data_IF_354001667756
#
_entry.id   IF_354001667756
#
_cell.length_a   1.000
_cell.length_b   1.000
_cell.length_c   1.000
_cell.angle_alpha   90.00
_cell.angle_beta   90.00
_cell.angle_gamma   90.00
#
_symmetry.space_group_name_H-M   'P 1'
#
loop_
_entity.id
_entity.type
_entity.pdbx_description
1 polymer ?
#
# COMPACT_ATOMS: atom_id res chain seq x y z
N UNK A 1 -22.72 -8.21 -3.86
CA UNK A 1 -21.66 -8.87 -4.33
C UNK A 1 -20.37 -8.79 -3.43
N UNK A 2 -19.72 -7.85 -2.98
CA UNK A 2 -18.78 -7.87 -2.13
C UNK A 2 -19.04 -8.43 -0.90
N UNK A 3 -20.22 -8.40 0.19
CA UNK A 3 -20.29 -9.11 1.55
C UNK A 3 -20.22 -10.56 1.19
N UNK A 4 -21.11 -10.66 0.22
CA UNK A 4 -21.45 -12.40 -0.28
C UNK A 4 -19.95 -12.93 -0.25
N UNK A 5 -18.88 -12.12 -0.62
CA UNK A 5 -17.14 -12.76 -0.55
C UNK A 5 -16.63 -12.32 0.66
N UNK A 6 -17.33 -12.07 1.71
CA UNK A 6 -16.73 -11.65 3.26
C UNK A 6 -16.33 -10.51 3.34
N UNK A 7 -16.27 -9.06 2.33
CA UNK A 7 -15.49 -8.32 2.51
C UNK A 7 -16.00 -7.52 3.31
N UNK A 8 -15.58 -6.69 4.11
CA UNK A 8 -15.94 -6.20 5.39
C UNK A 8 -15.97 -4.41 5.27
N UNK A 9 -15.05 -4.11 4.43
CA UNK A 9 -14.44 -2.79 4.04
C UNK A 9 -14.23 -3.05 2.49
N UNK A 10 -14.75 -1.99 1.88
CA UNK A 10 -14.48 -1.36 0.34
C UNK A 10 -13.62 0.16 0.24
N UNK A 11 -12.49 0.48 -0.31
CA UNK A 11 -12.01 1.31 -0.97
C UNK A 11 -11.54 1.95 -1.84
N UNK A 12 -11.04 2.45 -2.42
CA UNK A 12 -10.78 2.99 -3.83
C UNK A 12 -9.15 3.30 -3.83
N UNK A 13 -7.98 3.17 -3.15
CA UNK A 13 -7.00 3.93 -3.17
C UNK A 13 -5.67 2.42 -3.04
N UNK A 14 -5.87 1.37 -3.03
CA UNK A 14 -4.41 0.39 -2.73
C UNK A 14 -3.80 0.11 -4.11
N UNK A 15 -4.08 0.57 -5.10
CA UNK A 15 -3.34 -0.04 -6.30
C UNK A 15 -3.62 1.34 -7.25
N UNK A 16 -1.94 2.01 -7.62
CA UNK A 16 -1.06 0.85 -7.85
C UNK A 16 -0.32 0.78 -6.68
N UNK A 17 -0.03 1.58 -5.73
CA UNK A 17 0.83 1.82 -4.72
C UNK A 17 1.17 0.61 -4.13
N UNK A 18 0.37 -0.62 -3.62
CA UNK A 18 0.76 -1.56 -3.01
C UNK A 18 1.63 -2.31 -3.94
N UNK A 19 1.41 -2.80 -5.22
CA UNK A 19 2.34 -3.31 -6.19
C UNK A 19 3.37 -2.51 -5.79
N UNK A 20 3.50 -0.99 -6.33
CA UNK A 20 4.55 -0.23 -6.36
C UNK A 20 5.68 -0.58 -5.31
N UNK A 21 5.21 -0.52 -4.01
CA UNK A 21 6.00 -0.68 -2.41
C UNK A 21 7.22 -2.48 -2.92
N UNK A 22 5.23 -3.37 -3.29
CA UNK A 22 6.07 -4.68 -3.25
C UNK A 22 7.51 -5.15 -4.12
N UNK A 23 7.17 -4.11 -4.98
CA UNK A 23 8.33 -4.25 -6.31
C UNK A 23 9.45 -3.57 -5.98
N UNK A 24 9.39 -2.66 -4.59
CA UNK A 24 10.53 -2.09 -4.22
C UNK A 24 10.68 -2.37 -2.80
N UNK A 25 10.42 -3.50 -2.72
CA UNK A 25 10.72 -4.59 -1.66
C UNK A 25 10.39 -3.80 -0.15
N UNK A 26 8.96 -2.66 -0.70
CA UNK A 26 9.28 -2.12 1.03
C UNK A 26 7.87 -3.02 1.59
N UNK A 27 7.47 -2.69 2.74
CA UNK A 27 6.65 -2.87 3.45
C UNK A 27 5.29 -1.50 3.38
N UNK A 28 4.43 -1.98 2.95
CA UNK A 28 3.04 -1.12 2.90
C UNK A 28 2.07 -1.72 3.67
N UNK A 29 1.50 -0.25 4.31
CA UNK A 29 -0.20 -0.49 5.07
C UNK A 29 -0.48 0.42 4.85
N UNK A 30 -1.95 0.29 4.05
CA UNK A 30 -2.97 1.44 4.19
C UNK A 30 -3.61 1.46 5.49
N UNK A 31 -3.51 3.15 5.66
CA UNK A 31 -4.66 3.14 6.69
C UNK A 31 -6.35 4.02 5.82
N UNK A 32 -7.26 3.40 6.53
CA UNK A 32 -8.68 3.69 5.57
C UNK A 32 -9.24 3.99 6.27
N UNK A 33 -9.97 5.32 6.73
CA UNK A 33 -10.67 6.06 7.02
C UNK A 33 -12.59 6.25 6.80
N UNK A 34 -13.21 5.19 7.74
CA UNK A 34 -14.50 4.72 7.10
C UNK A 34 -15.71 6.47 7.20
N UNK A 35 -16.28 6.35 5.87
CA UNK A 35 -16.84 7.65 5.96
C UNK A 35 -18.40 7.45 6.06
N UNK A 36 -18.75 6.21 5.10
CA UNK A 36 -20.57 5.57 5.74
C UNK A 36 -20.61 4.41 5.47
N UNK A 37 -21.51 3.36 5.79
CA UNK A 37 -21.83 2.08 5.85
C UNK A 37 -22.37 1.59 4.36
N UNK A 38 -22.14 2.47 2.92
CA UNK A 38 -22.29 2.13 2.02
C UNK A 38 -24.30 1.82 1.88
N UNK A 39 -24.61 1.42 0.71
CA UNK A 39 -25.76 1.08 0.21
C UNK A 39 -26.25 -0.45 1.35
N UNK A 40 -26.12 -0.41 2.10
CA UNK A 40 -26.42 -1.87 2.90
C UNK A 40 -26.96 -1.62 4.30
N UNK A 41 -26.95 -0.72 4.86
CA UNK A 41 -27.56 0.16 6.40
C UNK A 41 -28.77 0.64 6.05
N UNK A 42 -29.56 0.37 6.99
CA UNK A 42 -30.95 0.90 6.61
C UNK A 42 -31.31 1.76 6.99
N UNK A 43 -30.81 2.28 8.02
CA UNK A 43 -30.70 3.64 8.88
C UNK A 43 -30.38 4.79 8.23
N UNK A 44 -29.25 4.82 7.41
CA UNK A 44 -28.79 6.28 6.94
C UNK A 44 -28.73 5.97 5.45
N UNK A 45 -29.05 6.88 4.82
CA UNK A 45 -29.21 7.16 3.57
C UNK A 45 -27.47 7.90 3.12
N UNK A 46 -26.83 7.23 2.52
CA UNK A 46 -25.45 8.16 2.15
C UNK A 46 -25.64 9.23 1.34
N UNK A 47 -25.45 10.68 1.98
CA UNK A 47 -25.48 11.80 1.75
C UNK A 47 -23.93 12.28 1.65
N UNK A 48 -24.06 13.37 0.37
CA UNK A 48 -22.79 13.81 0.49
C UNK A 48 -22.17 15.41 1.62
N UNK A 49 -23.14 15.59 2.37
CA UNK A 49 -22.97 16.55 3.20
C UNK A 49 -22.34 15.45 4.84
N UNK A 50 -22.64 14.18 4.81
CA UNK A 50 -22.35 13.61 5.67
C UNK A 50 -21.13 12.67 5.73
N UNK A 51 -20.65 12.41 4.43
CA UNK A 51 -19.62 12.19 3.75
C UNK A 51 -18.36 13.23 4.41
N UNK A 52 -18.71 14.12 3.92
CA UNK A 52 -17.87 15.21 3.88
C UNK A 52 -17.58 15.54 5.41
N UNK A 53 -18.60 15.37 6.65
CA UNK A 53 -18.67 15.93 7.78
C UNK A 53 -17.69 14.59 8.41
N UNK A 54 -17.90 13.35 8.10
CA UNK A 54 -16.97 12.27 8.57
C UNK A 54 -15.32 12.25 8.00
N UNK A 55 -15.41 12.94 6.77
CA UNK A 55 -13.83 13.28 6.09
C UNK A 55 -13.33 14.13 7.19
N UNK A 56 -13.65 15.25 7.49
CA UNK A 56 -13.49 16.39 8.38
C UNK A 56 -12.51 15.88 9.64
N UNK A 57 -13.59 15.07 10.25
CA UNK A 57 -13.15 14.43 11.39
C UNK A 57 -12.12 12.97 11.69
N UNK A 58 -12.49 12.58 10.53
CA UNK A 58 -11.41 11.87 10.34
C UNK A 58 -9.97 12.22 9.86
N UNK A 59 -9.71 13.55 8.99
CA UNK A 59 -8.59 14.10 9.14
C UNK A 59 -7.71 14.31 10.02
N UNK A 60 -8.40 14.69 11.18
CA UNK A 60 -8.00 15.27 12.61
C UNK A 60 -7.50 13.96 13.21
N UNK A 61 -8.32 12.74 13.31
CA UNK A 61 -8.23 11.93 14.03
C UNK A 61 -6.55 10.60 13.30
N UNK A 62 -7.14 10.83 11.45
CA UNK A 62 -5.77 9.95 11.39
C UNK A 62 -4.06 10.48 10.90
N UNK A 63 -4.12 11.79 11.02
CA UNK A 63 -2.96 12.77 11.87
C UNK A 63 -2.81 12.35 13.14
N UNK A 64 -3.44 12.01 14.35
CA UNK A 64 -3.20 11.17 15.63
C UNK A 64 -2.22 10.31 15.67
N UNK A 65 -3.49 9.49 14.52
CA UNK A 65 -3.17 8.02 14.73
C UNK A 65 -1.79 7.61 13.51
N UNK A 66 -1.33 8.44 12.74
CA UNK A 66 0.04 8.49 11.88
C UNK A 66 1.17 8.83 12.79
N UNK A 67 0.98 9.66 13.28
CA UNK A 67 1.91 10.49 14.45
C UNK A 67 2.02 9.47 15.18
N UNK A 68 1.33 8.45 16.44
CA UNK A 68 1.10 7.58 17.23
C UNK A 68 2.21 6.39 16.60
N UNK A 69 1.52 5.47 15.34
CA UNK A 69 2.00 4.96 14.48
C UNK A 69 3.51 5.16 14.07
N UNK A 70 3.85 6.08 13.81
CA UNK A 70 5.64 6.24 13.90
C UNK A 70 6.07 6.41 14.93
N UNK A 71 5.55 7.16 16.25
CA UNK A 71 6.22 6.88 17.50
C UNK A 71 6.48 5.74 18.10
N UNK A 72 5.61 4.49 17.56
CA UNK A 72 5.34 3.21 17.81
C UNK A 72 6.33 2.58 17.24
N UNK A 73 6.80 2.72 15.51
CA UNK A 73 7.45 2.27 14.68
C UNK A 73 9.33 2.86 15.32
N UNK A 74 9.09 3.44 15.67
CA UNK A 74 10.58 4.32 15.81
C UNK A 74 11.48 3.45 16.97
N UNK A 75 10.66 2.40 17.75
CA UNK A 75 11.04 1.85 18.29
C UNK A 75 12.47 0.55 18.07
N UNK A 76 12.98 0.18 18.72
CA UNK A 76 14.03 -0.62 18.07
C UNK A 76 13.58 -2.22 18.04
N UNK A 77 12.57 -2.56 19.03
CA UNK A 77 11.42 -4.17 18.63
C UNK A 77 11.25 -3.69 17.23
N UNK A 78 10.65 -2.70 15.96
CA UNK A 78 10.11 -2.96 14.98
C UNK A 78 11.12 -2.39 13.88
N UNK A 79 12.69 -2.57 14.20
CA UNK A 79 13.23 -1.91 13.05
C UNK A 79 13.27 -3.31 11.96
N UNK A 80 13.13 -4.53 12.19
CA UNK A 80 13.49 -5.41 11.16
C UNK A 80 12.08 -5.26 10.18
N UNK A 81 11.06 -5.18 10.89
CA UNK A 81 9.83 -4.71 9.87
C UNK A 81 9.98 -3.64 9.12
N UNK A 82 10.35 -2.49 9.48
CA UNK A 82 10.11 -0.73 9.13
C UNK A 82 11.48 -0.85 7.69
N UNK A 83 12.59 -1.58 8.04
CA UNK A 83 13.62 -2.14 6.80
C UNK A 83 13.34 -3.31 6.17
N UNK A 84 11.77 -3.66 6.08
CA UNK A 84 11.36 -4.72 5.32
C UNK A 84 12.39 -6.00 5.02
N UNK A 85 13.60 -6.27 6.48
CA UNK A 85 14.52 -7.18 6.09
C UNK A 85 13.52 -8.24 5.38
N UNK A 86 13.00 -8.97 5.89
CA UNK A 86 11.91 -10.15 5.00
C UNK A 86 11.63 -9.74 3.63
N UNK A 87 11.74 -9.03 3.47
CA UNK A 87 11.61 -8.79 1.59
C UNK A 87 12.73 -8.51 0.51
N UNK A 88 14.02 -8.58 1.61
CA UNK A 88 14.98 -7.76 0.79
C UNK A 88 15.16 -9.12 0.11
N UNK A 89 15.88 -9.30 -1.37
CA UNK A 89 16.38 -10.42 -2.09
C UNK A 89 14.44 -10.84 -2.84
N UNK A 90 13.82 -10.48 -2.50
CA UNK A 90 12.20 -11.13 -3.19
C UNK A 90 12.45 -10.69 -4.60
N UNK A 91 12.35 -9.63 -5.03
CA UNK A 91 12.09 -9.45 -6.30
C UNK A 91 13.58 -9.37 -7.18
N UNK A 92 14.71 -9.50 -6.70
CA UNK A 92 15.70 -10.11 -7.75
C UNK A 92 16.31 -11.73 -7.59
N UNK A 93 15.36 -12.05 -6.85
CA UNK A 93 14.87 -13.94 -6.50
C UNK A 93 13.44 -14.11 -7.96
N UNK A 94 13.09 -12.87 -7.97
CA UNK A 94 12.15 -12.37 -9.50
C UNK A 94 12.58 -12.56 -10.89
N UNK A 95 13.73 -11.92 -11.23
CA UNK A 95 13.93 -11.47 -11.85
C UNK A 95 15.06 -12.76 -12.72
N UNK A 96 15.09 -13.93 -12.35
CA UNK A 96 15.52 -15.31 -12.52
C UNK A 96 14.43 -15.34 -13.36
N UNK A 97 13.03 -15.37 -13.60
CA UNK A 97 12.26 -15.51 -14.51
C UNK A 97 11.86 -14.40 -15.18
N UNK A 98 12.72 -13.07 -15.15
CA UNK A 98 12.22 -12.45 -16.52
C UNK A 98 12.75 -12.74 -17.94
N UNK A 99 12.79 -11.71 -18.68
CA UNK A 99 13.35 -11.79 -20.27
C UNK A 99 14.99 -11.39 -20.15
N UNK A 100 15.76 -12.35 -20.59
CA UNK A 100 17.17 -12.19 -20.76
C UNK A 100 17.69 -11.10 -21.72
N UNK A 101 18.75 -10.95 -21.18
CA UNK A 101 19.11 -9.09 -22.01
C UNK A 101 19.12 -9.07 -23.37
N UNK A 102 19.36 -10.14 -24.42
CA UNK A 102 18.77 -9.90 -25.79
C UNK A 102 17.63 -9.80 -25.67
N UNK A 103 16.46 -9.82 -24.83
CA UNK A 103 15.13 -9.52 -25.45
C UNK A 103 14.46 -8.21 -25.02
N UNK A 104 15.18 -7.47 -24.10
CA UNK A 104 14.90 -6.31 -23.54
C UNK A 104 14.87 -4.97 -23.79
N UNK A 105 14.09 -4.10 -23.85
CA UNK A 105 13.82 -3.08 -24.25
C UNK A 105 14.83 -1.84 -23.33
N UNK A 106 15.70 -1.06 -23.95
CA UNK A 106 16.69 -0.48 -23.41
C UNK A 106 16.11 0.44 -22.26
N UNK A 107 14.90 1.06 -22.37
CA UNK A 107 14.12 2.14 -21.29
C UNK A 107 13.70 1.27 -20.54
N UNK A 108 13.18 -0.14 -20.41
CA UNK A 108 13.13 -0.93 -19.73
C UNK A 108 13.74 -1.82 -18.49
N UNK A 109 14.95 -2.16 -19.32
CA UNK A 109 16.32 -2.04 -18.47
C UNK A 109 16.78 -1.06 -17.69
N UNK A 110 16.79 0.47 -18.15
CA UNK A 110 17.25 1.42 -17.50
C UNK A 110 16.58 2.12 -16.25
N UNK A 111 15.11 1.61 -16.08
CA UNK A 111 14.03 1.53 -15.29
C UNK A 111 14.46 0.65 -14.18
N UNK A 112 14.53 -0.45 -14.47
CA UNK A 112 14.68 -1.50 -13.21
C UNK A 112 16.56 -1.03 -12.77
N UNK A 113 17.41 -0.81 -13.62
CA UNK A 113 18.73 -0.27 -12.85
C UNK A 113 18.74 1.09 -11.84
N UNK A 114 17.36 1.81 -11.83
CA UNK A 114 17.61 2.53 -10.72
C UNK A 114 16.87 1.96 -10.03
N UNK A 115 16.10 1.09 -9.93
CA UNK A 115 15.53 0.32 -8.71
C UNK A 115 16.77 -0.50 -7.97
N UNK A 116 16.82 -1.45 -8.76
CA UNK A 116 18.38 -2.32 -8.58
C UNK A 116 19.30 -2.47 -9.02
N UNK A 117 20.44 -1.11 -8.60
CA UNK A 117 21.60 -1.12 -9.06
C UNK A 117 22.64 -2.33 -9.50
N UNK A 118 23.05 -2.48 -10.48
CA UNK A 118 24.36 -3.55 -10.97
C UNK A 118 23.56 -5.37 -10.63
N UNK A 119 21.87 -4.86 -10.97
CA UNK A 119 21.50 -6.75 -11.09
C UNK A 119 21.34 -6.71 -12.77
N UNK A 120 21.95 -6.11 -13.60
CA UNK A 120 21.50 -6.36 -15.35
C UNK A 120 22.88 -7.01 -15.77
N UNK A 121 24.31 -6.85 -15.15
CA UNK A 121 25.46 -6.72 -15.72
C UNK A 121 25.76 -8.07 -15.53
#
# INVERSE_FOLDING_TARGET
MYRSWGGSVINMSALPEAKLAREAEMVYQMICMATDYDCWHSTEAVNVAMVMSHMEANSKNAKALVGAVLDALSKSEHTDMVLAKHLVGEATNMLKFMTKAPGRGAEGAKNVEFLYPGIWN
#
